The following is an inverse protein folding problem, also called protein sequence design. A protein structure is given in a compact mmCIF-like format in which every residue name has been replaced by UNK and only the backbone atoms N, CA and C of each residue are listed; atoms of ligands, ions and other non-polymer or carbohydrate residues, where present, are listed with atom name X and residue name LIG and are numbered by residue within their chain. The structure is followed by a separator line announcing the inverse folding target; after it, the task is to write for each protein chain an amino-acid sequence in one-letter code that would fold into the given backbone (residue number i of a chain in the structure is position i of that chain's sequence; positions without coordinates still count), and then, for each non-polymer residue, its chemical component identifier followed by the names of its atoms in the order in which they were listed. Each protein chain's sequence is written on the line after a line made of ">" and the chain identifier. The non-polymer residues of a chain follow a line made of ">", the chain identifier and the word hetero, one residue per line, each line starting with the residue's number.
data_IF_874888662544
#
_entry.id   IF_874888662544
#
_cell.length_a   1.000
_cell.length_b   1.000
_cell.length_c   1.000
_cell.angle_alpha   90.00
_cell.angle_beta   90.00
_cell.angle_gamma   90.00
#
_symmetry.space_group_name_H-M   'P 1'
#
loop_
_entity.id
_entity.type
_entity.pdbx_description
1 polymer ?
#
# COMPACT_ATOMS: atom_id res chain seq x y z
N UNK A 1 -24.18 -4.45 8.67
CA UNK A 1 -23.37 -4.05 9.04
C UNK A 1 -23.41 -3.21 10.79
N UNK A 2 -22.12 -3.62 11.13
CA UNK A 2 -22.38 -3.20 12.46
C UNK A 2 -21.51 -1.40 12.17
N UNK A 3 -22.18 -1.30 13.54
CA UNK A 3 -22.02 0.42 13.54
C UNK A 3 -20.42 1.20 13.58
N UNK A 4 -19.81 -0.03 14.09
CA UNK A 4 -18.31 0.17 15.02
C UNK A 4 -17.40 -0.58 13.39
N UNK A 5 -17.56 0.03 11.92
CA UNK A 5 -16.79 -1.03 10.99
C UNK A 5 -15.26 0.57 10.68
N UNK A 6 -15.64 1.48 11.34
CA UNK A 6 -14.30 2.63 11.09
C UNK A 6 -13.63 2.62 12.54
N UNK A 7 -12.04 2.94 12.35
CA UNK A 7 -10.98 2.99 13.14
C UNK A 7 -11.39 4.13 14.18
N UNK A 8 -11.10 4.01 15.32
CA UNK A 8 -11.57 4.78 16.89
C UNK A 8 -10.66 6.24 15.94
N UNK A 9 -9.40 5.52 15.84
CA UNK A 9 -8.36 6.75 15.01
C UNK A 9 -8.62 7.46 13.78
N UNK A 10 -8.96 8.23 13.36
CA UNK A 10 -9.62 9.03 12.13
C UNK A 10 -8.83 9.84 11.42
N UNK A 11 -7.81 10.47 12.35
CA UNK A 11 -6.93 11.22 11.16
C UNK A 11 -5.49 10.46 12.17
N UNK A 12 -4.39 10.79 11.46
CA UNK A 12 -3.21 10.12 11.61
C UNK A 12 -2.03 11.19 11.17
N UNK A 13 -0.56 11.09 11.95
CA UNK A 13 0.12 12.00 11.72
C UNK A 13 1.22 11.29 10.90
N UNK A 14 1.63 11.81 9.84
CA UNK A 14 2.88 11.18 9.10
C UNK A 14 4.31 12.07 9.03
N UNK A 15 4.96 11.57 9.80
CA UNK A 15 5.99 13.06 10.20
C UNK A 15 7.07 12.37 8.60
N UNK A 16 7.41 13.07 7.77
CA UNK A 16 8.34 12.90 6.68
C UNK A 16 9.52 13.64 6.14
N UNK A 17 10.38 13.10 6.20
CA UNK A 17 11.79 14.18 5.45
C UNK A 17 12.10 13.35 4.16
N UNK A 18 12.45 13.95 3.44
CA UNK A 18 12.69 13.80 2.07
C UNK A 18 14.32 14.55 1.78
N UNK A 19 14.77 13.62 1.02
CA UNK A 19 16.17 14.33 0.90
C UNK A 19 16.65 13.25 -0.45
N UNK A 20 17.56 14.01 -1.42
CA UNK A 20 18.20 13.37 -2.45
C UNK A 20 20.17 13.85 -2.81
N UNK A 21 20.11 13.47 -3.53
CA UNK A 21 21.78 13.23 -4.10
C UNK A 21 21.46 13.51 -5.65
N UNK A 22 22.79 13.79 -6.34
CA UNK A 22 22.87 13.18 -8.04
C UNK A 22 22.19 12.06 -8.19
N UNK A 23 22.12 11.15 -7.24
CA UNK A 23 21.70 9.35 -7.85
C UNK A 23 20.29 9.18 -7.50
N UNK A 24 19.76 9.64 -6.33
CA UNK A 24 18.91 8.53 -5.51
C UNK A 24 17.83 9.83 -4.76
N UNK A 25 16.82 9.03 -4.26
CA UNK A 25 15.70 9.82 -3.40
C UNK A 25 15.62 9.00 -2.51
N UNK A 26 15.41 9.96 -1.33
CA UNK A 26 15.06 9.26 -0.04
C UNK A 26 13.70 9.54 0.50
N UNK A 27 13.08 8.89 1.37
CA UNK A 27 11.90 9.12 2.13
C UNK A 27 12.10 8.29 3.53
N UNK A 28 12.17 9.22 4.25
CA UNK A 28 11.98 8.60 6.02
C UNK A 28 10.72 8.86 6.56
N UNK A 29 10.22 8.34 6.97
CA UNK A 29 8.58 8.26 7.49
C UNK A 29 8.71 7.70 8.77
N UNK A 30 7.93 8.82 9.86
CA UNK A 30 7.80 8.42 11.41
C UNK A 30 6.01 8.89 11.70
N UNK A 31 5.43 7.34 12.56
CA UNK A 31 4.20 7.34 12.92
C UNK A 31 4.08 6.64 13.75
N UNK A 32 2.83 7.17 15.15
CA UNK A 32 2.57 6.58 16.26
C UNK A 32 2.00 5.37 15.66
N UNK A 33 2.49 3.34 16.34
CA UNK A 33 1.84 2.88 16.32
C UNK A 33 2.01 2.60 17.35
N UNK A 34 1.29 2.13 18.64
CA UNK A 34 1.51 1.51 19.94
C UNK A 34 1.18 0.55 20.03
N UNK A 35 0.34 -0.77 19.14
CA UNK A 35 0.34 -1.99 18.76
C UNK A 35 1.26 -2.57 18.39
N UNK A 36 2.41 -3.51 18.88
CA UNK A 36 3.34 -4.69 18.47
C UNK A 36 2.60 -5.92 17.44
N UNK A 37 3.39 -5.94 16.52
CA UNK A 37 2.97 -7.37 15.78
C UNK A 37 2.62 -6.61 14.78
N UNK A 38 2.63 -5.64 14.29
CA UNK A 38 2.25 -5.02 12.67
C UNK A 38 3.53 -5.55 12.21
N UNK A 39 4.77 -6.00 12.30
CA UNK A 39 5.02 -7.05 10.92
C UNK A 39 4.76 -8.65 11.13
N UNK A 40 3.77 -8.66 11.72
CA UNK A 40 3.10 -10.27 11.23
C UNK A 40 2.20 -10.38 10.42
N UNK A 41 2.14 -11.01 9.19
CA UNK A 41 1.08 -11.11 8.32
C UNK A 41 0.99 -12.45 7.71
N UNK A 42 -0.62 -12.46 7.68
CA UNK A 42 -1.34 -13.71 6.80
C UNK A 42 -0.51 -14.94 6.79
N UNK A 43 -1.39 -15.49 8.57
CA UNK A 43 -0.32 -16.73 9.12
C UNK A 43 -1.05 -17.44 8.80
N UNK A 44 -0.68 -19.10 8.76
CA UNK A 44 -1.52 -20.63 9.00
C UNK A 44 -1.19 -21.04 10.02
N UNK A 45 -2.67 -21.39 10.43
CA UNK A 45 -2.40 -21.63 12.02
C UNK A 45 -3.26 -23.30 12.41
N UNK A 46 -2.43 -23.73 12.84
CA UNK A 46 -3.04 -25.52 12.76
C UNK A 46 -4.17 -25.09 14.41
N UNK A 47 -5.41 -25.48 14.21
CA UNK A 47 -6.23 -25.99 15.11
C UNK A 47 -7.40 -26.87 15.02
N UNK A 48 -7.69 -28.10 15.58
CA UNK A 48 -8.80 -28.74 15.90
C UNK A 48 -8.13 -30.05 14.83
N UNK A 49 -7.34 -30.25 14.53
CA UNK A 49 -6.87 -31.00 13.18
C UNK A 49 -6.52 -30.39 11.94
N UNK A 50 -6.72 -28.95 11.81
CA UNK A 50 -6.76 -28.37 10.45
C UNK A 50 -5.99 -27.40 10.53
N UNK A 51 -5.31 -27.48 9.41
CA UNK A 51 -4.95 -25.47 9.43
C UNK A 51 -5.59 -24.84 8.82
N UNK A 52 -5.92 -23.39 9.43
CA UNK A 52 -6.69 -22.42 8.71
C UNK A 52 -5.52 -21.34 8.48
N UNK A 53 -6.37 -20.51 7.63
CA UNK A 53 -5.30 -19.20 6.93
C UNK A 53 -6.16 -17.65 8.53
N UNK A 54 -5.41 -17.09 8.86
CA UNK A 54 -5.49 -15.86 10.25
C UNK A 54 -4.81 -14.55 9.27
N UNK A 55 -5.92 -14.32 8.62
CA UNK A 55 -5.74 -13.26 7.66
C UNK A 55 -6.71 -11.75 7.39
N UNK A 56 -7.87 -11.96 8.18
CA UNK A 56 -9.05 -10.79 8.49
C UNK A 56 -8.18 -9.79 8.62
N UNK A 57 -8.99 -8.67 8.25
CA UNK A 57 -7.91 -7.30 8.49
C UNK A 57 -8.71 -7.02 10.13
N UNK A 58 -7.53 -6.42 10.97
CA UNK A 58 -7.98 -6.33 12.18
C UNK A 58 -8.12 -4.96 12.20
N UNK A 59 -9.38 -4.19 12.38
CA UNK A 59 -9.42 -2.59 12.93
C UNK A 59 -9.56 -2.56 14.09
N UNK A 60 -8.71 -2.70 15.07
CA UNK A 60 -8.12 -2.93 16.88
C UNK A 60 -8.34 -4.21 17.94
N UNK A 61 -8.00 -5.24 17.28
CA UNK A 61 -8.28 -5.72 18.14
C UNK A 61 -8.34 -5.47 19.83
N UNK A 62 -9.25 -4.40 20.23
CA UNK A 62 -9.17 -4.58 21.97
C UNK A 62 -9.83 -5.93 22.48
N UNK A 63 -9.36 -6.24 23.86
CA UNK A 63 -9.37 -7.42 24.62
C UNK A 63 -10.15 -7.44 24.93
N UNK A 64 -11.24 -9.05 24.45
CA UNK A 64 -12.00 -9.24 25.42
C UNK A 64 -13.60 -9.21 24.62
N UNK A 65 -13.84 -8.51 23.35
CA UNK A 65 -15.32 -8.06 22.56
C UNK A 65 -15.27 -9.18 21.28
N UNK A 66 -14.58 -9.89 20.51
CA UNK A 66 -14.71 -10.75 19.68
C UNK A 66 -13.87 -12.10 19.21
N UNK A 67 -14.37 -13.30 19.63
CA UNK A 67 -13.84 -14.68 19.05
C UNK A 67 -13.41 -14.44 17.70
N UNK A 68 -13.90 -13.85 16.56
CA UNK A 68 -13.53 -13.94 15.48
C UNK A 68 -12.38 -12.65 14.69
N UNK A 69 -12.20 -11.71 15.37
CA UNK A 69 -11.59 -11.01 14.64
C UNK A 69 -10.05 -11.48 14.97
N UNK A 70 -9.32 -11.98 14.00
CA UNK A 70 -8.09 -13.43 14.20
C UNK A 70 -7.17 -12.87 13.80
N UNK A 71 -7.23 -11.97 12.52
CA UNK A 71 -5.81 -11.60 11.53
C UNK A 71 -4.70 -10.61 12.10
N UNK A 72 -3.57 -11.55 12.11
CA UNK A 72 -1.88 -10.79 12.15
C UNK A 72 -2.02 -9.79 10.50
N UNK A 73 -2.09 -9.13 10.46
CA UNK A 73 -1.64 -8.05 9.26
C UNK A 73 -0.62 -6.73 9.02
N UNK A 74 0.34 -7.04 8.24
CA UNK A 74 1.41 -6.22 8.11
C UNK A 74 1.12 -4.46 8.07
N UNK A 75 1.87 -3.93 8.95
CA UNK A 75 1.51 -2.57 8.71
C UNK A 75 2.56 -1.98 8.07
N UNK A 76 1.88 -1.17 7.03
CA UNK A 76 2.55 -0.63 5.45
C UNK A 76 2.71 0.98 5.51
N UNK A 77 3.52 1.46 4.98
CA UNK A 77 3.78 2.85 4.23
C UNK A 77 4.15 2.21 2.70
N UNK A 78 2.63 3.62 2.06
CA UNK A 78 3.10 3.14 0.77
C UNK A 78 2.46 5.11 0.25
N UNK A 79 3.01 5.13 -1.27
CA UNK A 79 1.92 6.20 -1.90
C UNK A 79 2.70 6.35 -3.23
N UNK A 80 1.13 6.91 -3.32
CA UNK A 80 0.62 7.27 -5.18
C UNK A 80 1.95 8.17 -5.90
N UNK A 81 2.44 8.47 -7.12
CA UNK A 81 3.54 9.04 -7.50
C UNK A 81 3.53 9.91 -8.73
N UNK A 82 3.49 10.90 -8.86
CA UNK A 82 3.11 11.23 -10.21
C UNK A 82 4.12 12.36 -11.36
N UNK A 83 4.25 12.80 -12.12
CA UNK A 83 5.19 13.71 -12.80
C UNK A 83 4.06 14.44 -13.46
N UNK A 84 2.91 14.78 -12.93
CA UNK A 84 1.63 15.62 -14.10
C UNK A 84 1.40 14.70 -15.10
N UNK A 85 1.43 13.67 -15.51
CA UNK A 85 0.64 12.95 -16.76
C UNK A 85 -0.28 12.50 -16.73
N UNK A 86 -1.02 12.32 -15.05
CA UNK A 86 -1.92 12.10 -14.67
C UNK A 86 -2.83 12.88 -14.35
N UNK A 87 -3.85 13.40 -15.79
CA UNK A 87 -5.37 14.90 -15.34
C UNK A 87 -5.99 14.45 -14.37
N UNK A 88 -6.27 15.04 -13.39
CA UNK A 88 -6.95 14.90 -11.96
C UNK A 88 -6.07 14.57 -10.77
N UNK A 89 -5.20 14.21 -11.44
CA UNK A 89 -3.85 13.80 -9.89
C UNK A 89 -3.82 14.25 -8.49
N UNK A 90 -3.21 15.51 -9.54
CA UNK A 90 -3.00 16.54 -8.33
C UNK A 90 -4.41 17.07 -7.58
N UNK A 91 -5.04 17.35 -8.11
CA UNK A 91 -6.72 17.83 -7.69
C UNK A 91 -7.19 16.92 -6.83
N UNK A 92 -7.44 15.39 -7.06
CA UNK A 92 -8.11 14.30 -6.55
C UNK A 92 -7.02 13.47 -5.84
N UNK A 93 -5.81 12.95 -6.19
CA UNK A 93 -4.94 12.17 -5.73
C UNK A 93 -5.69 10.82 -5.46
N UNK A 94 -5.56 9.98 -4.56
CA UNK A 94 -5.92 8.60 -4.26
C UNK A 94 -6.87 8.39 -4.75
N UNK A 95 -7.76 9.34 -4.71
CA UNK A 95 -9.98 9.28 -4.23
C UNK A 95 -10.23 9.14 -6.24
N UNK A 96 -9.37 9.34 -7.21
CA UNK A 96 -9.18 9.24 -8.50
C UNK A 96 -9.04 7.72 -8.82
N UNK A 97 -8.72 6.76 -7.90
CA UNK A 97 -8.18 5.33 -8.61
C UNK A 97 -9.21 4.71 -7.62
N UNK A 98 -10.57 4.99 -6.90
CA UNK A 98 -11.36 4.18 -6.59
C UNK A 98 -12.55 4.66 -7.10
N UNK A 99 -13.23 3.05 -7.27
CA UNK A 99 -14.26 2.96 -8.33
C UNK A 99 -15.70 2.46 -8.18
N UNK A 100 -16.54 2.57 -8.36
CA UNK A 100 -17.72 1.23 -8.53
C UNK A 100 -17.31 -0.04 -8.63
N UNK A 101 -17.63 -0.66 -8.30
CA UNK A 101 -17.25 -2.25 -8.45
C UNK A 101 -16.41 -3.02 -8.17
N UNK A 102 -15.00 -1.73 -7.43
CA UNK A 102 -14.05 -2.60 -6.48
C UNK A 102 -14.42 -3.31 -5.04
N UNK A 103 -12.96 -4.26 -5.00
CA UNK A 103 -13.16 -5.27 -3.70
C UNK A 103 -13.05 -4.01 -2.43
N UNK A 104 -13.93 -4.97 -1.75
CA UNK A 104 -13.96 -4.32 -0.36
C UNK A 104 -15.09 -3.00 -0.38
N UNK A 105 -15.82 -2.47 -1.23
CA UNK A 105 -16.88 -1.75 -1.61
C UNK A 105 -17.91 -2.35 -0.93
N UNK A 106 -19.08 -1.71 -0.96
CA UNK A 106 -20.42 -2.05 -0.73
C UNK A 106 -20.62 -2.78 -2.23
N UNK A 107 -20.71 -2.36 -3.17
CA UNK A 107 -20.36 -2.16 -4.56
C UNK A 107 -20.17 -3.21 -5.38
N UNK A 108 -18.95 -3.75 -5.00
CA UNK A 108 -18.26 -4.99 -4.99
C UNK A 108 -18.68 -6.12 -6.19
N UNK A 109 -18.34 -5.98 -7.47
CA UNK A 109 -18.70 -6.73 -8.33
C UNK A 109 -18.35 -8.30 -8.04
N UNK A 110 -18.62 -9.40 -8.76
CA UNK A 110 -18.86 -10.45 -7.94
C UNK A 110 -17.69 -11.30 -9.25
N UNK A 111 -17.20 -12.31 -8.53
CA UNK A 111 -16.06 -12.93 -9.34
C UNK A 111 -15.93 -13.42 -10.69
N UNK A 112 -17.39 -13.89 -11.01
CA UNK A 112 -18.39 -14.26 -12.16
C UNK A 112 -18.33 -13.41 -12.76
N UNK A 113 -18.58 -12.26 -12.31
CA UNK A 113 -18.95 -10.78 -13.47
C UNK A 113 -17.44 -10.32 -14.12
N UNK A 114 -16.75 -10.63 -13.06
CA UNK A 114 -15.19 -10.09 -13.55
C UNK A 114 -14.12 -11.14 -14.36
N UNK A 115 -14.45 -12.25 -14.08
CA UNK A 115 -14.25 -13.39 -15.24
C UNK A 115 -14.83 -13.48 -16.26
N UNK A 116 -16.16 -12.50 -16.88
CA UNK A 116 -16.65 -12.76 -17.72
C UNK A 116 -16.33 -11.55 -18.84
N UNK A 117 -15.04 -10.83 -18.18
CA UNK A 117 -15.15 -9.82 -19.00
C UNK A 117 -13.65 -10.11 -19.95
N UNK A 118 -13.78 -9.62 -21.09
CA UNK A 118 -12.88 -9.98 -21.86
C UNK A 118 -11.38 -9.24 -21.49
N UNK A 119 -11.19 -8.43 -21.01
CA UNK A 119 -9.79 -7.35 -20.34
C UNK A 119 -9.71 -8.22 -18.71
N UNK A 120 -10.52 -8.43 -18.19
CA UNK A 120 -9.99 -8.88 -16.54
C UNK A 120 -9.87 -10.40 -16.27
N UNK A 121 -10.67 -10.82 -17.16
CA UNK A 121 -11.24 -12.08 -17.08
C UNK A 121 -10.16 -13.18 -17.21
N UNK A 122 -10.31 -14.48 -17.62
CA UNK A 122 -9.29 -15.75 -17.65
C UNK A 122 -8.58 -15.75 -19.00
N UNK A 123 -9.27 -14.54 -20.34
CA UNK A 123 -8.28 -14.63 -21.53
C UNK A 123 -7.55 -13.66 -21.62
N UNK A 124 -8.00 -12.56 -20.43
CA UNK A 124 -7.00 -11.31 -20.06
C UNK A 124 -6.30 -11.22 -18.71
N UNK A 125 -6.59 -10.33 -18.15
CA UNK A 125 -5.30 -10.59 -17.01
C UNK A 125 -5.50 -11.75 -15.54
N UNK A 126 -6.85 -12.16 -16.10
CA UNK A 126 -6.96 -13.39 -14.98
C UNK A 126 -7.21 -13.06 -13.97
N UNK A 127 -7.97 -12.07 -13.23
CA UNK A 127 -8.75 -11.68 -12.16
C UNK A 127 -10.00 -12.09 -11.60
N UNK A 128 -9.67 -11.63 -10.30
CA UNK A 128 -10.86 -12.47 -9.70
C UNK A 128 -11.51 -10.80 -9.12
N UNK A 129 -11.03 -9.78 -9.03
CA UNK A 129 -11.75 -8.62 -8.16
C UNK A 129 -10.84 -7.35 -9.07
N UNK A 130 -11.99 -6.65 -9.02
CA UNK A 130 -11.74 -5.17 -9.49
C UNK A 130 -10.77 -4.13 -8.75
N UNK A 131 -9.79 -3.72 -8.70
CA UNK A 131 -8.95 -2.81 -7.57
C UNK A 131 -8.53 -1.21 -8.49
N UNK A 132 -7.75 -0.57 -7.83
CA UNK A 132 -7.47 0.55 -8.27
C UNK A 132 -7.10 1.04 -10.03
N UNK A 133 -7.82 1.73 -10.55
CA UNK A 133 -7.28 2.15 -11.80
C UNK A 133 -7.40 3.57 -12.09
N UNK A 134 -6.71 3.97 -13.12
CA UNK A 134 -7.13 5.77 -13.70
C UNK A 134 -8.29 5.72 -14.40
N UNK A 135 -9.03 6.99 -14.20
CA UNK A 135 -9.83 6.63 -15.48
C UNK A 135 -9.41 7.12 -17.10
N UNK A 136 -8.55 7.53 -17.33
CA UNK A 136 -7.67 7.84 -18.46
C UNK A 136 -7.88 6.15 -19.24
N UNK A 137 -7.64 4.98 -17.99
CA UNK A 137 -7.51 4.08 -18.94
C UNK A 137 -8.85 3.23 -19.65
N UNK A 138 -10.06 4.09 -19.13
CA UNK A 138 -11.29 3.85 -19.60
C UNK A 138 -11.36 4.75 -20.79
N UNK A 139 -12.53 3.91 -22.07
CA UNK A 139 -13.11 5.25 -22.80
C UNK A 139 -13.95 6.18 -22.08
N UNK A 140 -13.85 7.34 -23.08
CA UNK A 140 -14.60 8.26 -23.14
C UNK A 140 -13.53 9.39 -22.13
N UNK A 141 -14.15 10.60 -21.70
CA UNK A 141 -13.33 11.87 -20.81
C UNK A 141 -12.51 11.44 -19.45
N UNK A 142 -11.65 12.38 -19.30
CA UNK A 142 -10.69 11.73 -18.30
C UNK A 142 -11.19 11.66 -17.29
N UNK A 143 -12.36 11.79 -17.21
CA UNK A 143 -12.59 11.68 -15.40
C UNK A 143 -13.83 10.31 -15.86
N UNK A 144 -14.59 9.78 -16.32
CA UNK A 144 -15.27 8.84 -17.02
C UNK A 144 -14.12 7.59 -16.05
N UNK A 145 -15.04 6.50 -15.61
CA UNK A 145 -14.38 5.52 -14.78
C UNK A 145 -15.09 4.19 -14.43
N UNK A 146 -15.97 3.50 -15.73
CA UNK A 146 -16.44 2.62 -15.54
C UNK A 146 -15.45 1.31 -16.56
N UNK A 147 -14.96 -0.20 -15.36
CA UNK A 147 -13.85 -0.86 -15.40
C UNK A 147 -14.36 -1.12 -16.65
N UNK A 148 -16.21 -1.43 -17.02
CA UNK A 148 -16.59 -2.32 -18.68
C UNK A 148 -16.42 -1.76 -19.63
N UNK A 149 -15.59 -0.56 -19.79
CA UNK A 149 -14.79 0.68 -20.82
C UNK A 149 -13.61 0.54 -21.02
N UNK A 150 -12.98 -0.03 -20.50
CA UNK A 150 -11.85 -0.58 -20.47
C UNK A 150 -10.77 -0.21 -21.57
N UNK A 151 -9.89 0.70 -21.95
CA UNK A 151 -9.41 1.04 -23.26
C UNK A 151 -9.03 -0.26 -23.85
N UNK A 152 -8.21 -0.19 -25.59
CA UNK A 152 -8.01 -1.50 -26.00
C UNK A 152 -6.26 -1.73 -25.46
N UNK A 153 -5.75 -2.92 -25.64
CA UNK A 153 -4.57 -3.13 -24.98
C UNK A 153 -3.67 -2.36 -25.57
N UNK A 154 -3.33 -2.17 -26.63
CA UNK A 154 -2.41 -0.97 -27.84
C UNK A 154 -2.70 0.37 -27.28
N UNK A 155 -4.35 0.67 -26.55
CA UNK A 155 -4.43 2.63 -25.90
C UNK A 155 -3.73 1.87 -24.79
N UNK A 156 -3.50 1.33 -23.74
CA UNK A 156 -3.10 1.21 -22.52
C UNK A 156 -1.80 0.51 -22.60
N UNK A 157 -1.04 0.00 -23.43
CA UNK A 157 0.23 -0.07 -23.77
C UNK A 157 1.34 1.67 -24.35
N UNK A 158 0.12 2.45 -24.87
CA UNK A 158 0.81 3.86 -25.69
C UNK A 158 0.43 4.77 -23.87
N UNK A 159 -0.60 4.67 -23.31
CA UNK A 159 -0.58 5.06 -22.25
C UNK A 159 0.50 4.53 -21.05
N UNK A 160 1.18 4.14 -20.99
CA UNK A 160 2.19 3.14 -20.15
C UNK A 160 3.70 4.00 -20.56
N UNK A 161 3.70 3.47 -22.02
CA UNK A 161 4.72 4.06 -22.93
C UNK A 161 4.83 5.39 -22.96
N UNK A 162 3.87 6.45 -22.99
CA UNK A 162 3.66 7.95 -22.65
C UNK A 162 4.35 8.30 -20.83
N UNK A 163 4.14 7.49 -20.27
CA UNK A 163 3.99 7.41 -18.26
C UNK A 163 3.30 7.86 -17.83
N UNK A 164 2.28 7.68 -18.44
CA UNK A 164 0.49 8.43 -17.70
C UNK A 164 -0.48 6.94 -16.91
N UNK A 165 0.65 6.74 -15.76
CA UNK A 165 0.32 5.76 -14.98
C UNK A 165 0.69 6.17 -13.45
N UNK A 166 0.27 6.25 -12.55
CA UNK A 166 0.45 5.97 -10.32
C UNK A 166 1.47 5.31 -10.58
N UNK A 167 2.72 5.35 -9.82
CA UNK A 167 3.57 4.64 -9.69
C UNK A 167 3.15 4.53 -7.73
N UNK A 168 3.23 3.69 -7.25
CA UNK A 168 2.61 3.00 -6.39
C UNK A 168 3.75 2.15 -5.57
N UNK A 169 5.07 2.74 -4.89
CA UNK A 169 6.09 1.54 -4.24
C UNK A 169 5.11 1.84 -2.38
N UNK A 170 5.46 0.62 -2.13
CA UNK A 170 5.13 0.30 -0.75
C UNK A 170 6.26 -0.78 0.55
N UNK A 171 6.74 0.21 1.78
CA UNK A 171 7.14 -0.48 2.37
C UNK A 171 5.83 -1.42 3.22
N UNK A 172 6.38 -2.98 3.74
CA UNK A 172 5.62 -3.45 4.23
C UNK A 172 6.58 -4.77 5.30
N UNK A 173 6.07 -4.74 6.38
CA UNK A 173 6.58 -4.58 7.90
C UNK A 173 6.68 -6.44 7.88
N UNK A 174 6.07 -7.12 7.36
CA UNK A 174 6.16 -8.32 6.84
C UNK A 174 7.20 -8.81 5.62
N UNK A 175 6.25 -8.26 4.60
CA UNK A 175 6.69 -8.57 3.16
C UNK A 175 7.92 -8.24 2.38
N UNK A 176 8.25 -7.26 3.10
CA UNK A 176 9.30 -6.11 2.12
C UNK A 176 10.77 -5.86 3.08
N UNK A 177 10.15 -5.72 4.67
CA UNK A 177 11.21 -5.07 5.35
C UNK A 177 12.54 -6.22 5.42
N UNK A 178 12.28 -7.17 6.04
CA UNK A 178 13.44 -8.37 6.43
C UNK A 178 14.14 -8.45 5.41
N UNK A 179 13.86 -8.17 3.92
CA UNK A 179 14.64 -8.35 2.87
C UNK A 179 15.01 -6.82 2.20
N UNK A 180 15.32 -6.06 2.82
CA UNK A 180 15.84 -4.68 2.67
C UNK A 180 15.24 -3.55 1.46
N UNK A 181 13.92 -4.10 0.63
CA UNK A 181 13.74 -3.41 -0.30
C UNK A 181 11.81 -3.22 0.53
N UNK A 182 11.41 -2.41 -0.79
CA UNK A 182 10.06 -2.14 -0.90
C UNK A 182 9.51 -2.94 -2.13
N UNK A 183 7.92 -3.02 -1.92
CA UNK A 183 7.64 -3.95 -3.47
C UNK A 183 6.94 -2.39 -4.42
N UNK A 184 7.30 -2.88 -5.32
CA UNK A 184 7.07 -1.67 -6.68
C UNK A 184 5.88 -2.25 -7.18
N UNK A 185 4.77 -1.08 -7.62
CA UNK A 185 3.53 -1.38 -8.21
C UNK A 185 3.50 -0.44 -8.97
N UNK A 186 2.30 -0.20 -10.44
CA UNK A 186 1.91 0.87 -10.26
C UNK A 186 0.16 0.82 -10.90
N UNK A 187 -0.59 1.75 -11.23
CA UNK A 187 -2.29 2.24 -11.45
C UNK A 187 -2.29 2.44 -12.77
N UNK A 188 -2.75 1.75 -13.53
CA UNK A 188 -2.92 2.27 -15.00
C UNK A 188 -4.65 1.66 -15.17
N UNK A 189 -4.73 0.70 -15.78
CA UNK A 189 -5.64 -0.26 -15.84
C UNK A 189 -6.65 -1.09 -14.71
N UNK A 190 -5.23 -0.85 -13.94
CA UNK A 190 -5.01 -2.24 -12.81
C UNK A 190 -4.35 -1.34 -11.63
N UNK A 191 -4.44 -1.87 -10.79
CA UNK A 191 -3.15 -2.02 -9.46
C UNK A 191 -2.14 -3.50 -10.00
N UNK A 192 -1.67 -3.04 -10.95
CA UNK A 192 -0.32 -4.14 -11.35
C UNK A 192 0.77 -4.39 -10.47
N UNK A 193 1.38 -5.44 -9.85
CA UNK A 193 2.88 -5.60 -9.58
C UNK A 193 3.81 -5.23 -10.92
N UNK A 194 4.69 -4.85 -10.64
CA UNK A 194 5.82 -4.37 -11.26
C UNK A 194 6.91 -5.61 -11.97
N UNK A 195 7.56 -5.53 -13.22
CA UNK A 195 7.99 -6.89 -13.76
C UNK A 195 8.98 -7.38 -12.78
N UNK A 196 9.28 -8.68 -13.05
CA UNK A 196 10.01 -9.26 -12.12
C UNK A 196 9.66 -9.77 -11.12
N UNK A 197 10.01 -10.42 -9.37
CA UNK A 197 9.60 -10.89 -8.38
C UNK A 197 10.13 -10.46 -7.48
N UNK A 198 8.59 -10.18 -6.93
CA UNK A 198 8.54 -9.34 -5.47
C UNK A 198 9.17 -9.83 -4.09
N UNK A 199 9.61 -9.86 -3.30
CA UNK A 199 9.97 -10.09 -1.99
C UNK A 199 9.53 -11.46 -1.17
N UNK A 200 8.41 -11.70 -1.78
CA UNK A 200 7.80 -12.74 -1.01
C UNK A 200 7.19 -13.46 -2.59
N UNK A 201 6.48 -15.19 -1.85
CA UNK A 201 5.42 -15.98 -2.92
C UNK A 201 4.33 -16.12 -1.77
N UNK A 202 4.04 -16.92 -1.84
CA UNK A 202 2.29 -17.98 -1.53
C UNK A 202 2.82 -19.27 -1.27
N UNK A 203 2.36 -19.63 -0.48
CA UNK A 203 2.39 -21.07 -0.13
C UNK A 203 1.06 -21.91 -0.48
N UNK A 204 1.16 -22.79 -1.23
CA UNK A 204 0.22 -23.60 -1.54
C UNK A 204 -0.19 -24.44 -0.33
N UNK A 205 -1.23 -25.04 0.17
CA UNK A 205 -1.42 -25.68 1.44
C UNK A 205 -2.66 -26.00 1.49
N UNK A 206 -3.17 -27.22 2.23
CA UNK A 206 -4.30 -27.42 2.54
C UNK A 206 -4.01 -27.53 4.01
N UNK A 207 -6.26 -27.55 4.76
CA UNK A 207 -6.45 -27.75 5.73
C UNK A 207 -5.59 -29.00 6.39
N UNK A 208 -5.67 -30.14 5.60
CA UNK A 208 -5.20 -31.51 6.05
C UNK A 208 -3.40 -31.59 6.03
N UNK A 209 -2.88 -31.42 4.49
CA UNK A 209 -2.05 -31.33 4.14
C UNK A 209 -0.95 -30.66 4.58
N UNK A 210 -1.57 -29.20 5.07
CA UNK A 210 -0.51 -28.46 5.77
C UNK A 210 0.33 -27.52 4.28
N UNK A 211 0.73 -26.58 5.05
CA UNK A 211 1.63 -25.65 4.00
C UNK A 211 2.99 -26.34 3.22
N UNK A 212 3.29 -26.12 2.17
CA UNK A 212 4.29 -26.62 1.20
C UNK A 212 6.15 -26.73 2.07
N UNK A 213 6.21 -25.24 2.87
CA UNK A 213 7.27 -25.03 4.09
C UNK A 213 6.81 -24.54 5.45
N UNK A 214 8.23 -25.31 6.12
CA UNK A 214 7.87 -24.89 7.30
C UNK A 214 9.23 -24.12 7.65
N UNK A 215 9.74 -23.49 8.73
CA UNK A 215 11.07 -23.42 9.58
C UNK A 215 11.89 -24.29 9.34
N UNK A 216 12.97 -24.32 8.79
CA UNK A 216 14.28 -25.31 9.86
C UNK A 216 14.14 -25.28 11.50
N UNK A 217 13.80 -26.26 12.42
CA UNK A 217 14.18 -26.57 13.90
C UNK A 217 15.09 -26.01 14.06
N UNK A 218 16.12 -25.71 13.52
CA UNK A 218 17.49 -25.12 14.48
C UNK A 218 17.31 -23.47 13.90
N UNK A 219 16.40 -23.37 13.18
CA UNK A 219 16.02 -21.82 13.49
C UNK A 219 14.55 -21.06 14.65
N UNK A 220 13.99 -22.01 14.19
CA UNK A 220 12.60 -22.04 15.18
C UNK A 220 12.33 -23.45 15.15
N UNK A 221 12.25 -23.43 16.94
CA UNK A 221 12.25 -24.91 17.34
C UNK A 221 10.54 -25.12 16.97
N UNK A 222 10.14 -26.36 16.56
CA UNK A 222 9.81 -27.19 16.66
C UNK A 222 8.52 -26.46 14.62
N UNK A 223 9.59 -25.42 14.52
CA UNK A 223 9.52 -25.08 12.56
C UNK A 223 8.78 -24.06 12.50
N UNK A 224 8.10 -23.96 13.49
CA UNK A 224 6.50 -22.78 13.79
C UNK A 224 6.98 -22.14 14.67
N UNK A 225 6.08 -21.01 15.05
CA UNK A 225 5.75 -20.43 15.60
C UNK A 225 4.79 -20.70 16.79
N UNK A 226 4.21 -20.35 17.95
CA UNK A 226 3.58 -20.81 18.86
C UNK A 226 1.97 -19.14 18.73
N UNK A 227 0.98 -19.53 18.13
CA UNK A 227 -0.07 -18.84 18.13
C UNK A 227 -0.61 -18.36 19.55
N UNK A 228 -0.69 -19.06 20.61
CA UNK A 228 -1.29 -18.99 21.68
C UNK A 228 -0.37 -17.69 22.35
N UNK A 229 1.23 -18.13 22.22
CA UNK A 229 1.97 -17.47 22.83
C UNK A 229 1.79 -15.95 22.51
N UNK A 230 1.79 -15.85 21.28
CA UNK A 230 1.39 -14.25 19.99
C UNK A 230 0.23 -14.04 21.04
N UNK A 231 -0.79 -14.75 20.55
CA UNK A 231 -2.02 -13.97 21.25
C UNK A 231 -2.19 -13.32 22.70
N UNK A 232 -1.08 -14.04 23.16
CA UNK A 232 -1.25 -13.68 24.62
C UNK A 232 -0.26 -12.30 24.53
N UNK A 233 0.10 -12.12 23.39
CA UNK A 233 1.38 -10.62 23.54
C UNK A 233 2.72 -11.07 23.65
N UNK A 234 2.84 -12.09 23.89
CA UNK A 234 4.69 -12.95 23.79
C UNK A 234 4.81 -12.79 22.30
N UNK A 235 4.88 -11.48 21.30
CA UNK A 235 4.92 -11.30 20.23
C UNK A 235 6.93 -11.42 19.88
N UNK A 236 7.48 -11.96 18.53
CA UNK A 236 8.52 -12.26 18.69
C UNK A 236 9.10 -10.13 17.86
N UNK A 237 10.31 -10.16 18.69
CA UNK A 237 10.36 -9.05 18.44
C UNK A 237 11.38 -8.49 17.35
N UNK A 238 10.91 -7.27 16.75
CA UNK A 238 11.01 -7.22 15.12
C UNK A 238 12.42 -7.22 15.00
N UNK A 239 13.50 -7.07 15.88
CA UNK A 239 15.05 -6.57 15.11
C UNK A 239 15.74 -7.53 15.67
N UNK A 240 15.11 -8.60 16.70
CA UNK A 240 16.11 -9.41 17.55
C UNK A 240 15.38 -10.93 16.62
N UNK A 241 14.30 -11.49 16.91
CA UNK A 241 13.54 -12.41 16.98
C UNK A 241 13.17 -12.74 15.12
N UNK A 242 12.70 -14.01 15.26
CA UNK A 242 12.68 -14.30 13.50
C UNK A 242 11.06 -14.32 13.66
N UNK A 243 10.49 -13.77 12.50
CA UNK A 243 9.39 -13.83 12.06
C UNK A 243 8.80 -13.81 11.10
N UNK A 244 9.49 -13.66 9.70
CA UNK A 244 9.06 -13.71 8.69
C UNK A 244 10.12 -15.50 8.16
N UNK A 245 9.21 -16.07 7.42
CA UNK A 245 10.28 -17.24 6.83
C UNK A 245 10.77 -16.31 5.51
N UNK A 246 12.04 -16.86 5.83
CA UNK A 246 12.84 -16.76 4.26
C UNK A 246 12.84 -18.14 4.03
N UNK A 247 13.01 -17.65 2.20
CA UNK A 247 13.58 -19.11 1.73
C UNK A 247 14.45 -19.65 2.16
N UNK A 248 15.66 -19.08 2.88
CA UNK A 248 16.96 -19.58 3.33
C UNK A 248 17.27 -20.17 4.45
N UNK A 249 15.90 -20.26 4.96
CA UNK A 249 16.13 -20.73 6.65
C UNK A 249 14.08 -21.77 6.53
N UNK A 250 13.82 -22.02 5.22
CA UNK A 250 12.58 -23.00 4.60
C UNK A 250 13.20 -24.06 4.87
N UNK A 251 12.16 -25.53 5.13
CA UNK A 251 12.41 -26.67 4.82
C UNK A 251 11.10 -26.91 4.64
N UNK A 252 11.06 -28.40 4.03
CA UNK A 252 9.72 -28.82 3.43
C UNK A 252 9.33 -29.12 4.65
N UNK A 253 7.71 -28.97 4.70
CA UNK A 253 6.80 -29.42 5.91
C UNK A 253 6.61 -30.71 6.04
N UNK A 254 7.34 -30.65 7.68
CA UNK A 254 6.83 -32.01 8.07
C UNK A 254 6.01 -32.42 8.87
N UNK A 255 4.72 -32.75 9.02
CA UNK A 255 4.14 -32.60 10.10
C UNK A 255 4.28 -33.51 11.62
N UNK A 256 5.76 -34.19 11.50
CA UNK A 256 6.03 -35.03 12.64
C UNK A 256 6.55 -33.79 13.51
N UNK A 257 7.05 -32.61 12.95
CA UNK A 257 7.55 -31.79 13.54
C UNK A 257 6.68 -30.36 13.76
N UNK A 258 6.19 -29.95 12.77
CA UNK A 258 5.24 -28.76 12.79
C UNK A 258 3.89 -28.90 13.04
N UNK A 259 3.50 -29.71 12.96
CA UNK A 259 1.70 -30.08 12.83
C UNK A 259 1.19 -30.47 15.04
N UNK A 260 0.84 -29.24 15.54
CA UNK A 260 0.84 -28.84 16.93
C UNK A 260 0.09 -27.89 17.60
N UNK A 261 -1.17 -28.39 17.68
CA UNK A 261 -2.34 -27.49 18.03
C UNK A 261 -1.65 -25.65 18.39
N UNK A 262 -2.04 -25.37 17.73
CA UNK A 262 -1.27 -23.37 17.73
C UNK A 262 0.11 -23.43 17.07
N UNK A 263 0.13 -24.42 16.19
CA UNK A 263 1.66 -24.34 15.23
C UNK A 263 1.05 -23.06 13.99
N UNK A 264 2.34 -21.99 14.24
CA UNK A 264 1.53 -20.76 13.32
C UNK A 264 3.08 -20.48 12.29
N UNK A 265 2.39 -21.01 10.98
CA UNK A 265 3.45 -20.80 9.67
C UNK A 265 3.21 -19.31 8.63
N UNK A 266 4.27 -18.49 8.40
CA UNK A 266 3.62 -17.57 7.22
C UNK A 266 3.56 -18.53 5.90
N UNK A 267 1.88 -17.96 5.93
CA UNK A 267 1.45 -18.49 4.10
C UNK A 267 2.41 -17.41 3.13
N UNK A 268 3.45 -16.26 3.72
CA UNK A 268 4.10 -15.87 2.66
C UNK A 268 5.43 -15.86 3.21
N UNK A 269 6.56 -16.94 2.55
CA UNK A 269 7.67 -17.10 2.37
C UNK A 269 8.29 -15.74 1.71
N UNK A 270 9.46 -15.41 2.05
CA UNK A 270 10.37 -14.44 1.21
C UNK A 270 11.52 -15.19 0.38
N UNK A 271 11.46 -13.77 -0.22
CA UNK A 271 12.60 -14.35 -1.62
C UNK A 271 13.26 -13.55 -1.87
N UNK A 272 14.60 -12.89 -2.45
CA UNK A 272 15.04 -12.09 -3.23
C UNK A 272 14.26 -11.44 -4.23
N UNK A 273 14.29 -10.15 -4.39
CA UNK A 273 13.39 -9.53 -5.63
C UNK A 273 14.20 -9.35 -6.31
N UNK A 274 13.36 -9.02 -7.89
CA UNK A 274 14.59 -8.78 -9.01
C UNK A 274 13.60 -7.91 -10.12
N UNK A 275 13.90 -7.12 -11.10
CA UNK A 275 13.41 -6.02 -12.03
C UNK A 275 12.43 -5.05 -11.56
N UNK A 276 11.71 -4.35 -12.35
CA UNK A 276 11.49 -3.09 -11.41
C UNK A 276 10.39 -3.37 -10.25
N UNK A 277 9.95 -4.73 -9.81
CA UNK A 277 9.68 -5.27 -8.58
C UNK A 277 10.62 -4.79 -7.48
N UNK A 278 11.60 -4.79 -7.81
CA UNK A 278 13.00 -4.55 -6.88
C UNK A 278 13.46 -2.94 -6.95
N UNK A 279 13.09 -1.88 -7.36
CA UNK A 279 13.46 -0.72 -7.51
C UNK A 279 13.88 0.15 -6.69
N UNK A 280 12.51 -0.13 -6.06
CA UNK A 280 12.45 0.27 -4.28
C UNK A 280 13.15 -0.70 -3.16
N UNK A 281 14.51 0.42 -2.47
CA UNK A 281 14.91 -0.12 -1.09
C UNK A 281 14.08 0.03 -0.05
N UNK A 282 14.22 -0.58 1.14
CA UNK A 282 13.37 -0.22 2.26
C UNK A 282 13.76 -1.11 3.31
N UNK A 283 14.09 0.15 4.92
CA UNK A 283 14.13 -0.98 6.26
C UNK A 283 13.09 -0.15 6.92
N UNK A 284 12.40 -0.98 8.09
CA UNK A 284 11.78 -0.19 8.94
C UNK A 284 12.42 -0.50 10.43
N UNK A 285 12.35 0.18 11.40
CA UNK A 285 12.35 -0.44 12.79
C UNK A 285 11.02 0.07 13.41
N UNK A 286 10.51 -0.20 14.25
CA UNK A 286 9.65 -0.55 15.38
C UNK A 286 10.34 -0.47 16.87
N UNK A 287 9.76 0.26 17.61
CA UNK A 287 10.51 1.19 18.75
C UNK A 287 9.55 1.96 19.79
N UNK A 288 9.13 1.20 20.71
CA UNK A 288 8.21 2.24 21.60
C UNK A 288 7.13 2.75 21.05
N UNK A 289 6.76 1.77 20.16
CA UNK A 289 4.79 2.23 19.61
C UNK A 289 5.00 3.68 18.91
N UNK A 290 6.73 3.36 17.86
CA UNK A 290 6.66 4.18 16.76
C UNK A 290 7.30 3.69 15.63
N UNK A 291 6.60 3.67 14.23
CA UNK A 291 7.26 3.42 13.14
C UNK A 291 8.58 4.05 13.00
N UNK A 292 9.80 3.88 12.34
CA UNK A 292 10.62 4.69 11.64
C UNK A 292 11.23 4.03 10.41
N UNK A 293 10.84 4.32 8.98
CA UNK A 293 10.62 3.72 7.77
C UNK A 293 11.53 4.48 6.84
N UNK A 294 12.97 3.72 6.55
CA UNK A 294 13.30 4.78 5.43
C UNK A 294 13.29 3.95 4.01
N UNK A 295 12.60 4.82 3.10
CA UNK A 295 12.56 4.30 1.46
C UNK A 295 13.70 4.68 0.74
N UNK A 296 14.28 4.74 -0.58
CA UNK A 296 14.85 5.31 -0.89
C UNK A 296 15.21 4.46 -3.03
N UNK A 297 15.47 4.88 -3.72
CA UNK A 297 15.68 4.59 -5.10
C UNK A 297 16.62 5.10 -5.96
N UNK A 298 17.04 5.13 -7.01
CA UNK A 298 17.71 5.77 -7.84
C UNK A 298 16.75 6.95 -8.38
N UNK A 299 16.83 7.78 -8.89
CA UNK A 299 16.71 8.77 -9.59
C UNK A 299 16.00 8.61 -11.03
N UNK A 300 17.00 7.67 -11.99
CA UNK A 300 16.74 7.35 -12.83
C UNK A 300 16.65 5.42 -12.96
N UNK A 301 15.68 4.94 -12.89
CA UNK A 301 15.86 3.90 -12.54
C UNK A 301 15.48 2.85 -14.69
N UNK A 302 16.36 1.20 -14.64
CA UNK A 302 16.09 1.00 -15.46
C UNK A 302 15.28 0.87 -16.01
N UNK A 303 13.75 1.12 -15.45
CA UNK A 303 12.48 0.58 -15.78
C UNK A 303 11.76 1.80 -16.20
N UNK A 304 11.50 2.51 -16.69
CA UNK A 304 11.02 3.88 -16.94
C UNK A 304 9.39 3.98 -17.44
N UNK A 305 8.76 2.14 -17.50
CA UNK A 305 7.54 2.09 -17.99
C UNK A 305 6.55 1.45 -16.80
N UNK A 306 7.64 1.38 -15.51
CA UNK A 306 6.91 0.37 -14.45
C UNK A 306 7.11 1.45 -13.59
N UNK A 307 8.10 2.53 -13.54
CA UNK A 307 8.45 3.27 -11.75
C UNK A 307 8.71 4.86 -13.06
N UNK A 308 8.45 5.73 -11.80
CA UNK A 308 8.47 7.11 -12.43
C UNK A 308 9.78 7.47 -12.50
N UNK A 309 10.54 8.35 -13.36
CA UNK A 309 11.45 8.82 -13.72
C UNK A 309 11.92 10.12 -12.21
N UNK A 310 12.80 10.54 -11.74
CA UNK A 310 13.00 12.09 -11.47
C UNK A 310 13.71 12.70 -11.77
N UNK A 311 13.86 13.65 -11.50
CA UNK A 311 14.73 14.81 -12.23
C UNK A 311 15.36 15.72 -11.29
N UNK A 312 16.39 16.15 -10.95
CA UNK A 312 16.65 17.26 -10.35
C UNK A 312 16.15 18.71 -10.52
N UNK A 313 15.30 19.80 -9.86
CA UNK A 313 15.02 20.84 -10.32
C UNK A 313 12.99 19.99 -10.77
N UNK A 314 12.69 19.31 -10.79
CA UNK A 314 11.30 19.46 -11.23
C UNK A 314 10.28 18.94 -9.83
N UNK A 315 9.10 18.83 -10.60
CA UNK A 315 8.04 19.01 -9.13
C UNK A 315 7.45 17.73 -9.25
N UNK A 316 6.59 16.93 -8.83
CA UNK A 316 5.59 15.30 -8.52
C UNK A 316 4.86 15.71 -7.76
N UNK A 317 3.32 15.17 -7.85
CA UNK A 317 2.66 15.43 -7.18
C UNK A 317 2.78 13.54 -6.39
N UNK A 318 2.28 13.37 -4.80
CA UNK A 318 2.84 12.50 -4.17
C UNK A 318 1.15 12.67 -3.31
N UNK A 319 0.66 11.10 -2.67
CA UNK A 319 -0.11 10.97 -1.98
C UNK A 319 0.40 9.74 -0.77
N UNK A 320 1.07 10.09 -0.18
CA UNK A 320 1.17 8.71 0.65
C UNK A 320 -0.15 8.39 1.92
N UNK A 321 -0.01 6.99 2.52
CA UNK A 321 -0.85 6.29 3.08
C UNK A 321 -0.44 5.54 4.13
N UNK A 322 -0.74 5.11 4.96
CA UNK A 322 -0.58 4.34 5.69
C UNK A 322 -1.79 3.39 6.00
N UNK A 323 -0.92 2.30 6.80
CA UNK A 323 -2.07 0.83 7.13
C UNK A 323 -1.18 0.38 8.28
N UNK A 324 -2.34 0.33 8.80
CA UNK A 324 -2.22 -0.51 10.67
C UNK A 324 -2.67 -1.63 10.62
N UNK A 325 -1.78 -2.78 10.95
CA UNK A 325 -2.25 -4.10 11.13
C UNK A 325 -3.35 -4.21 10.16
N UNK A 326 -4.20 -3.80 9.19
CA UNK A 326 -4.98 -4.26 8.26
C UNK A 326 -4.93 -4.10 6.79
N UNK A 327 -5.76 -5.33 6.24
CA UNK A 327 -5.65 -5.16 4.62
C UNK A 327 -6.74 -4.03 3.57
N UNK A 328 -6.34 -4.46 2.50
CA UNK A 328 -7.86 -3.86 1.73
C UNK A 328 -7.67 -2.18 2.20
N UNK A 329 -9.08 -1.36 2.12
CA UNK A 329 -9.40 -0.41 2.21
C UNK A 329 -9.19 0.15 3.57
N UNK A 330 -8.83 -0.19 4.49
CA UNK A 330 -8.71 0.10 6.17
C UNK A 330 -7.15 0.40 6.11
N UNK A 331 -7.32 1.67 6.04
CA UNK A 331 -6.06 2.70 6.09
C UNK A 331 -6.18 4.15 6.41
N UNK A 332 -5.27 5.08 6.51
CA UNK A 332 -5.18 6.11 6.15
C UNK A 332 -4.39 6.51 5.26
N UNK A 333 -5.39 8.19 4.06
CA UNK A 333 -4.65 8.33 2.99
C UNK A 333 -4.39 10.09 3.11
N UNK A 334 -3.28 10.44 2.55
CA UNK A 334 -3.37 12.44 2.19
C UNK A 334 -4.12 12.51 1.27
N UNK A 335 -4.25 13.49 1.27
CA UNK A 335 -4.58 14.63 0.42
C UNK A 335 -3.58 14.53 -1.05
N UNK A 336 -3.62 15.08 -2.05
CA UNK A 336 -2.79 15.47 -3.36
C UNK A 336 -1.41 16.50 -2.40
N UNK A 337 -0.19 16.68 -2.34
CA UNK A 337 0.90 16.97 -2.10
C UNK A 337 1.76 17.45 -3.60
N UNK A 338 2.70 18.73 -3.39
CA UNK A 338 3.46 18.29 -4.69
C UNK A 338 4.76 18.40 -3.97
N UNK A 339 5.28 17.98 -3.98
CA UNK A 339 7.05 17.76 -3.39
C UNK A 339 7.85 18.48 -5.21
N UNK A 340 8.53 19.23 -4.54
CA UNK A 340 9.72 19.41 -5.72
C UNK A 340 10.98 19.20 -5.15
N UNK A 341 12.04 18.76 -6.36
CA UNK A 341 13.14 17.81 -5.83
C UNK A 341 14.40 19.19 -6.04
N UNK A 342 14.81 20.10 -4.91
CA UNK A 342 15.41 21.11 -4.56
C UNK A 342 15.33 22.37 -5.14
N UNK A 343 13.64 22.69 -5.37
CA UNK A 343 13.02 23.55 -6.17
C UNK A 343 11.65 23.73 -4.97
N UNK A 344 10.91 24.78 -5.04
CA UNK A 344 9.92 24.73 -4.56
C UNK A 344 8.76 24.81 -5.52
N UNK A 345 7.66 23.92 -5.17
CA UNK A 345 6.66 23.64 -6.42
C UNK A 345 5.34 24.59 -6.17
N UNK A 346 5.77 25.18 -7.39
CA UNK A 346 4.00 25.72 -8.18
C UNK A 346 2.99 25.19 -8.13
N UNK A 347 2.16 25.99 -7.89
CA UNK A 347 0.56 25.56 -8.10
C UNK A 347 0.06 26.50 -8.76
N UNK A 348 -0.96 25.73 -9.67
CA UNK A 348 -1.37 26.70 -10.47
C UNK A 348 -2.96 27.38 -9.62
N UNK A 349 -2.65 28.90 -9.94
CA UNK A 349 -3.77 29.27 -9.54
C UNK A 349 -4.02 30.26 -7.60
N UNK A 350 -4.48 31.07 -7.77
CA UNK A 350 -4.69 31.75 -6.19
C UNK A 350 -5.74 30.83 -5.34
N UNK A 351 -5.99 30.07 -5.65
CA UNK A 351 -7.30 29.07 -4.87
C UNK A 351 -6.40 28.37 -4.44
N UNK A 352 -5.52 27.45 -5.00
CA UNK A 352 -4.64 25.89 -4.17
C UNK A 352 -3.96 26.51 -2.93
N UNK A 353 -4.08 28.07 -2.83
CA UNK A 353 -3.43 28.41 -1.36
C UNK A 353 -3.71 27.83 -0.12
N UNK A 354 -4.86 26.43 -0.11
CA UNK A 354 -5.33 26.24 1.31
C UNK A 354 -5.03 24.82 1.35
N UNK A 355 -4.08 24.57 2.38
CA UNK A 355 -4.05 23.26 2.09
C UNK A 355 -2.90 22.28 1.90
N UNK A 356 -2.49 22.86 0.94
CA UNK A 356 -1.17 22.63 -0.18
C UNK A 356 0.31 22.86 0.65
N UNK A 357 0.40 21.69 1.34
CA UNK A 357 1.90 22.54 2.31
C UNK A 357 3.03 22.15 0.87
N UNK A 358 3.80 23.02 0.58
CA UNK A 358 4.95 23.08 -0.26
C UNK A 358 6.04 22.02 0.49
N UNK A 359 6.47 20.62 -0.09
CA UNK A 359 7.37 20.17 0.47
C UNK A 359 8.49 20.18 -0.91
N UNK A 360 9.59 20.40 -0.36
CA UNK A 360 11.31 20.58 -0.80
C UNK A 360 11.74 19.19 0.07
N UNK A 361 12.52 18.81 -1.31
CA UNK A 361 13.22 17.59 -1.02
C UNK A 361 14.50 18.51 -0.83
N UNK A 362 15.69 18.50 0.24
CA UNK A 362 16.75 18.95 0.25
C UNK A 362 17.82 17.92 -0.13
N UNK A 363 18.71 19.01 -0.50
CA UNK A 363 19.98 17.90 -1.36
C UNK A 363 20.93 17.78 -0.41
N UNK A 364 21.39 16.37 -0.28
CA UNK A 364 22.71 15.78 0.70
C UNK A 364 23.88 15.75 -0.56
N UNK A 365 25.12 15.41 0.57
CA UNK A 365 26.04 14.82 -0.31
C UNK A 365 26.51 13.52 0.43
N UNK A 366 27.37 12.54 -0.48
CA UNK A 366 27.22 10.88 -0.29
C UNK A 366 26.16 9.95 -0.14
N UNK A 367 26.30 9.19 0.60
CA UNK A 367 25.72 7.34 0.42
C UNK A 367 24.10 7.84 0.77
N UNK A 368 24.25 8.69 2.09
CA UNK A 368 22.65 8.15 2.75
C UNK A 368 22.95 9.73 3.55
N UNK A 369 21.51 10.73 3.58
CA UNK A 369 21.24 11.86 4.36
C UNK A 369 21.76 11.67 5.90
N UNK A 370 22.00 13.04 5.99
CA UNK A 370 21.80 12.99 7.77
C UNK A 370 20.34 13.57 8.43
N UNK A 371 19.85 12.89 8.52
CA UNK A 371 18.30 13.01 9.12
C UNK A 371 18.23 14.04 10.32
N UNK A 372 19.03 14.77 10.75
CA UNK A 372 19.21 15.34 11.98
C UNK A 372 19.45 17.10 10.84
N UNK A 373 19.85 16.81 10.11
CA UNK A 373 19.92 18.33 9.40
C UNK A 373 18.94 18.28 8.22
N UNK A 374 17.93 17.39 7.77
CA UNK A 374 16.35 17.58 6.91
C UNK A 374 15.39 17.77 7.67
N UNK A 375 14.70 18.69 6.98
CA UNK A 375 13.12 19.37 7.33
C UNK A 375 12.47 18.43 7.33
N UNK A 376 12.00 18.00 8.86
CA UNK A 376 10.56 17.21 9.17
C UNK A 376 9.09 17.88 9.04
N UNK A 377 8.45 17.41 7.35
CA UNK A 377 6.79 18.10 7.78
C UNK A 377 6.28 16.52 8.04
N UNK A 378 4.86 17.52 9.22
CA UNK A 378 3.83 16.20 9.68
C UNK A 378 3.08 16.25 8.45
N UNK A 379 2.66 15.34 8.11
CA UNK A 379 1.08 15.22 7.24
C UNK A 379 0.17 14.50 7.56
N UNK A 380 -0.86 15.27 7.58
CA UNK A 380 -2.23 14.57 8.01
C UNK A 380 -2.76 13.76 7.17
N UNK A 381 -3.00 11.98 7.70
CA UNK A 381 -3.78 11.64 6.64
C UNK A 381 -5.33 10.86 7.62
N UNK A 382 -6.40 10.93 6.65
CA UNK A 382 -7.81 10.78 6.89
C UNK A 382 -8.09 9.74 6.69
N UNK A 383 -8.92 8.91 7.31
CA UNK A 383 -9.46 7.60 7.39
C UNK A 383 -10.53 8.16 6.11
N UNK A 384 -10.37 7.62 4.58
CA UNK A 384 -11.68 8.00 3.47
C UNK A 384 -12.85 7.27 3.50
N UNK A 385 -12.95 6.19 4.32
CA UNK A 385 -14.13 5.66 4.16
C UNK A 385 -14.86 4.76 3.29
N UNK A 386 -15.90 5.50 3.02
CA UNK A 386 -16.74 4.53 1.47
C UNK A 386 -16.59 5.54 0.10
N UNK A 387 -16.19 6.62 0.49
CA UNK A 387 -15.68 7.73 -0.83
C UNK A 387 -15.20 6.92 -2.31
N UNK A 388 -15.88 7.05 -3.28
CA UNK A 388 -15.90 6.40 -4.66
C UNK A 388 -15.71 7.66 -5.58
N UNK A 389 -15.20 8.16 -6.96
CA UNK A 389 -14.72 8.50 -7.41
C UNK A 389 -15.91 8.85 -8.58
N UNK A 390 -16.84 7.00 -8.66
CA UNK A 390 -18.13 7.37 -9.27
C UNK A 390 -19.11 7.95 -9.00
N UNK A 391 -19.10 8.15 -7.29
CA UNK A 391 -19.99 9.25 -7.01
C UNK A 391 -19.75 10.60 -6.64
N UNK A 392 -18.37 11.00 -7.05
CA UNK A 392 -17.96 12.22 -6.97
C UNK A 392 -18.11 12.58 -8.01
N UNK A 393 -17.93 12.13 -9.25
CA UNK A 393 -18.14 12.65 -10.87
C UNK A 393 -19.78 12.24 -11.03
N UNK A 394 -20.37 11.83 -10.54
CA UNK A 394 -21.99 11.79 -10.66
C UNK A 394 -22.49 12.98 -10.79
N UNK A 395 -23.99 12.73 -12.15
CA UNK A 395 -24.77 14.22 -12.17
C UNK A 395 -25.21 14.23 -10.66
N UNK A 396 -25.33 13.84 -9.63
CA UNK A 396 -26.07 14.34 -8.63
C UNK A 396 -25.43 14.30 -7.47
N UNK A 397 -23.58 14.40 -7.64
CA UNK A 397 -22.79 15.10 -6.89
C UNK A 397 -23.13 16.37 -7.08
N UNK A 398 -23.44 17.20 -6.57
CA UNK A 398 -23.82 18.84 -5.96
C UNK A 398 -22.76 19.58 -7.09
N UNK A 399 -21.32 19.44 -6.37
CA UNK A 399 -20.08 19.99 -7.35
C UNK A 399 -19.46 19.02 -8.42
N UNK A 400 -20.43 18.36 -9.35
CA UNK A 400 -19.62 17.20 -10.15
C UNK A 400 -18.72 18.05 -11.79
N UNK A 401 -19.60 19.09 -11.96
CA UNK A 401 -19.25 19.94 -12.64
C UNK A 401 -17.90 20.30 -12.80
N UNK A 402 -17.61 21.09 -11.54
CA UNK A 402 -16.06 21.56 -10.89
C UNK A 402 -15.09 20.78 -10.88
N UNK A 403 -15.87 19.49 -10.74
CA UNK A 403 -14.62 18.32 -10.26
C UNK A 403 -14.34 17.71 -11.41
N UNK A 404 -15.31 17.51 -12.86
CA UNK A 404 -15.15 17.20 -13.97
C UNK A 404 -14.47 18.05 -14.62
N UNK A 405 -14.27 19.31 -14.25
CA UNK A 405 -13.36 20.26 -14.78
C UNK A 405 -12.54 20.33 -14.57
N UNK A 406 -11.81 19.77 -13.22
CA UNK A 406 -10.54 20.35 -12.30
C UNK A 406 -10.98 21.41 -12.09
N UNK A 407 -11.65 22.18 -11.45
CA UNK A 407 -12.06 23.65 -11.21
C UNK A 407 -11.81 23.50 -9.51
N UNK A 408 -11.70 22.47 -8.74
CA UNK A 408 -11.52 22.26 -7.16
C UNK A 408 -10.96 20.48 -7.13
N UNK A 409 -10.28 21.08 -5.88
CA UNK A 409 -9.56 20.23 -5.25
C UNK A 409 -10.22 19.46 -4.29
N UNK A 410 -9.94 18.22 -3.96
CA UNK A 410 -10.64 16.76 -2.83
C UNK A 410 -10.21 18.18 -1.35
N UNK A 411 -8.99 18.97 -1.11
CA UNK A 411 -9.18 19.57 -0.37
C UNK A 411 -9.91 20.94 0.24
N UNK A 412 -10.46 21.94 -0.65
CA UNK A 412 -11.83 22.71 -1.33
C UNK A 412 -13.11 22.04 -0.75
N UNK A 413 -13.12 20.41 -1.50
CA UNK A 413 -14.49 19.82 -1.21
C UNK A 413 -14.93 19.59 0.43
N UNK A 414 -13.26 19.17 1.33
CA UNK A 414 -13.76 18.82 2.63
C UNK A 414 -13.13 19.68 3.49
N UNK A 415 -13.60 21.26 3.33
CA UNK A 415 -13.28 22.52 3.85
C UNK A 415 -11.90 22.44 5.00
N UNK A 416 -10.81 21.81 4.56
CA UNK A 416 -9.35 22.00 4.65
C UNK A 416 -9.26 21.34 6.31
N UNK A 417 -10.10 21.11 6.81
CA UNK A 417 -10.09 20.06 8.09
C UNK A 417 -10.07 18.76 7.69
N UNK A 418 -9.26 17.84 8.04
CA UNK A 418 -8.89 16.31 7.64
C UNK A 418 -10.18 15.62 8.51
N UNK A 419 -10.64 16.23 9.69
CA UNK A 419 -11.28 15.56 10.53
C UNK A 419 -13.12 15.87 9.85
N UNK A 420 -13.31 16.85 9.34
CA UNK A 420 -14.49 17.21 8.75
C UNK A 420 -14.84 16.04 7.21
N UNK A 421 -13.97 15.74 6.89
CA UNK A 421 -14.04 14.67 6.05
C UNK A 421 -14.85 13.76 6.15
N UNK A 422 -15.17 13.35 7.82
CA UNK A 422 -16.01 11.96 8.44
C UNK A 422 -17.32 12.60 8.81
N UNK A 423 -17.58 13.83 8.76
CA UNK A 423 -19.19 14.31 9.29
C UNK A 423 -19.56 14.28 7.99
#
# INVERSE_FOLDING_TARGET
>A
MTEQWRPGERVKELRTEIAFNSDRIHFRFRWDQPNPGGWLHDMLVYRDGEWTQFADPSPWVAKGETPEHTGFYEDRVSFLLDDGSVTGFEEFGGWLTVHKGMRSLPSEVSEADVQSHDHFGAEGLDKTDIRKFIPQACEGEWWENDWRTVGSEGELERLKRDGVFLDLPMWRAHRSNPKGYGTDHHVLDYRHSDQGRNTYTTQEWGPRDGPEYMWDPDVVERGALDYHEIRDGNVPHQQDDTYALEMKDAVAFDPDVAEWEGAMIPRRPLQEPHGSAADWRGTGVWNDGEWVVEMWRDLQTAHPVDTKQLTPGEVYTWTPAVHHGAGKRWHWVAYPYKFGLGVEPNYSGEQHAHGTTELVAEEFTGDEPDWDDISTYTIPLVFPGLLDWTDLTSDDHARATEIRNAEITIWELYEKDPESFIE
#
